data_IF_024704625839
#
_entry.id   IF_024704625839
#
_cell.length_a   1.000
_cell.length_b   1.000
_cell.length_c   1.000
_cell.angle_alpha   90.00
_cell.angle_beta   90.00
_cell.angle_gamma   90.00
#
_symmetry.space_group_name_H-M   'P 1'
#
loop_
_entity.id
_entity.type
_entity.pdbx_description
1 polymer ?
#
# COMPACT_ATOMS: atom_id res chain seq x y z
N UNK A 1 -24.43 14.81 4.82
CA UNK A 1 -24.41 13.18 5.22
C UNK A 1 -24.68 12.47 3.72
N UNK A 2 -25.40 13.49 2.92
CA UNK A 2 -25.65 12.12 1.69
C UNK A 2 -24.34 11.92 0.77
N UNK A 3 -23.29 12.96 0.53
CA UNK A 3 -22.20 12.76 -0.20
C UNK A 3 -21.43 12.18 0.36
N UNK A 4 -20.55 11.85 1.80
CA UNK A 4 -20.40 9.91 2.85
C UNK A 4 -21.28 8.98 2.34
N UNK A 5 -22.51 9.34 2.11
CA UNK A 5 -23.14 7.36 1.78
C UNK A 5 -22.77 7.15 0.72
N UNK A 6 -22.96 8.19 -0.34
CA UNK A 6 -22.62 7.78 -1.82
C UNK A 6 -21.15 7.42 -2.20
N UNK A 7 -20.14 7.90 -1.54
CA UNK A 7 -19.03 7.52 -1.43
C UNK A 7 -18.68 6.16 -1.02
N UNK A 8 -19.14 5.94 0.63
CA UNK A 8 -19.59 4.36 0.89
C UNK A 8 -20.05 3.43 0.11
N UNK A 9 -21.51 3.72 -0.50
CA UNK A 9 -22.05 3.15 -1.96
C UNK A 9 -20.96 2.23 -2.54
N UNK A 10 -20.34 3.42 -3.59
CA UNK A 10 -19.34 2.59 -4.10
C UNK A 10 -18.37 2.39 -3.86
N UNK A 11 -17.75 2.32 -3.14
CA UNK A 11 -16.63 1.66 -2.31
C UNK A 11 -17.11 0.07 -2.28
N UNK A 12 -18.01 -0.18 -1.50
CA UNK A 12 -18.82 -1.37 -0.94
C UNK A 12 -19.26 -2.14 -2.43
N UNK A 13 -19.55 -1.71 -3.55
CA UNK A 13 -19.66 -2.43 -4.81
C UNK A 13 -18.41 -2.48 -5.21
N UNK A 14 -17.53 -1.59 -5.60
CA UNK A 14 -15.83 -1.96 -6.14
C UNK A 14 -15.66 -3.10 -4.74
N UNK A 15 -15.79 -2.77 -3.88
CA UNK A 15 -14.83 -3.97 -2.68
C UNK A 15 -15.90 -5.40 -3.07
N UNK A 16 -17.14 -5.27 -3.42
CA UNK A 16 -17.42 -6.61 -2.85
C UNK A 16 -17.38 -7.13 -4.39
N UNK A 17 -17.59 -6.44 -5.40
CA UNK A 17 -16.96 -7.26 -7.12
C UNK A 17 -15.36 -7.67 -7.02
N UNK A 18 -14.81 -6.82 -6.70
CA UNK A 18 -13.33 -7.60 -6.16
C UNK A 18 -13.01 -9.04 -5.01
N UNK A 19 -14.19 -9.07 -4.62
CA UNK A 19 -14.12 -10.27 -3.25
C UNK A 19 -14.47 -11.63 -4.66
N UNK A 20 -15.83 -10.87 -5.04
CA UNK A 20 -16.39 -12.09 -6.61
C UNK A 20 -15.44 -12.00 -7.17
N UNK A 21 -14.71 -11.29 -8.23
CA UNK A 21 -13.56 -11.75 -9.00
C UNK A 21 -12.43 -12.34 -8.32
N UNK A 22 -11.85 -12.07 -7.04
CA UNK A 22 -10.41 -12.59 -6.62
C UNK A 22 -11.83 -14.37 -6.07
N UNK A 23 -12.19 -14.66 -5.30
CA UNK A 23 -13.00 -15.85 -5.87
C UNK A 23 -13.03 -16.76 -6.83
N UNK A 24 -13.65 -16.12 -7.72
CA UNK A 24 -13.42 -16.72 -9.27
C UNK A 24 -12.46 -17.15 -9.83
N UNK A 25 -11.94 -16.18 -10.04
CA UNK A 25 -9.98 -15.95 -10.90
C UNK A 25 -9.15 -17.17 -9.68
N UNK A 26 -9.27 -17.45 -8.61
CA UNK A 26 -8.77 -18.57 -8.23
C UNK A 26 -9.25 -19.79 -8.60
N UNK A 27 -10.84 -20.00 -8.35
CA UNK A 27 -11.31 -21.22 -8.97
C UNK A 27 -11.00 -21.33 -10.21
N UNK A 28 -11.52 -20.55 -11.35
CA UNK A 28 -10.70 -20.72 -12.38
C UNK A 28 -9.50 -21.01 -13.08
N UNK A 29 -8.42 -20.55 -12.16
CA UNK A 29 -7.01 -20.69 -12.20
C UNK A 29 -6.94 -22.29 -11.87
N UNK A 30 -7.39 -22.53 -10.77
CA UNK A 30 -7.05 -24.16 -10.27
C UNK A 30 -7.83 -25.03 -11.18
N UNK A 31 -9.13 -25.15 -11.49
CA UNK A 31 -9.77 -25.72 -12.64
C UNK A 31 -9.17 -25.88 -14.03
N UNK A 32 -9.18 -24.59 -14.45
CA UNK A 32 -8.26 -24.03 -15.78
C UNK A 32 -6.70 -24.74 -15.71
N UNK A 33 -6.74 -25.28 -14.83
CA UNK A 33 -4.73 -25.53 -15.16
C UNK A 33 -4.20 -24.01 -15.51
N UNK A 34 -4.29 -23.05 -15.05
CA UNK A 34 -3.20 -21.83 -15.47
C UNK A 34 -2.61 -21.25 -15.10
N UNK A 35 -1.30 -20.84 -14.68
CA UNK A 35 -0.35 -20.52 -14.07
C UNK A 35 -0.67 -18.70 -13.84
N UNK A 36 -0.99 -18.32 -15.07
CA UNK A 36 -1.51 -16.94 -15.09
C UNK A 36 -2.11 -16.54 -14.26
N UNK A 37 -3.28 -17.40 -14.43
CA UNK A 37 -4.76 -16.59 -13.74
C UNK A 37 -4.62 -17.34 -12.07
N UNK A 38 -3.64 -17.85 -11.90
CA UNK A 38 -3.46 -18.14 -10.31
C UNK A 38 -2.66 -16.91 -10.02
N UNK A 39 -1.45 -16.18 -10.65
CA UNK A 39 -0.49 -15.50 -10.12
C UNK A 39 -1.39 -14.59 -10.03
N UNK A 40 -2.89 -14.16 -11.14
CA UNK A 40 -3.49 -12.71 -11.24
C UNK A 40 -4.42 -12.76 -9.73
N UNK A 41 -4.96 -14.09 -9.55
CA UNK A 41 -5.50 -14.21 -8.21
C UNK A 41 -5.40 -13.90 -7.46
N UNK A 42 -3.77 -14.50 -6.89
CA UNK A 42 -2.44 -13.81 -5.92
C UNK A 42 -2.56 -12.57 -6.09
N UNK A 43 -2.55 -11.77 -6.67
CA UNK A 43 -1.98 -10.52 -6.79
C UNK A 43 -3.81 -9.49 -6.64
N UNK A 44 -4.66 -10.21 -6.91
CA UNK A 44 -5.94 -9.34 -6.39
C UNK A 44 -5.97 -10.09 -4.54
N UNK A 45 -5.61 -11.16 -4.30
CA UNK A 45 -5.31 -11.34 -3.21
C UNK A 45 -5.02 -10.62 -2.25
N UNK A 46 -3.24 -9.96 -2.42
CA UNK A 46 -2.71 -9.07 -2.16
C UNK A 46 -3.36 -7.58 -1.95
N UNK A 47 -4.24 -6.94 -2.51
CA UNK A 47 -4.74 -5.94 -2.99
C UNK A 47 -5.68 -5.86 -1.86
N UNK A 48 -6.28 -7.37 -1.74
CA UNK A 48 -7.75 -7.03 -0.84
C UNK A 48 -6.87 -7.17 0.63
N UNK A 49 -6.03 -8.36 0.77
CA UNK A 49 -5.51 -8.23 2.59
C UNK A 49 -5.00 -7.02 2.88
N UNK A 50 -4.17 -6.13 1.77
CA UNK A 50 -4.10 -4.79 2.41
C UNK A 50 -4.84 -4.17 2.96
N UNK A 51 -5.93 -4.02 2.15
CA UNK A 51 -7.10 -2.74 2.10
C UNK A 51 -8.16 -3.47 3.10
N UNK A 52 -8.18 -4.78 3.50
CA UNK A 52 -8.79 -5.39 5.11
C UNK A 52 -7.56 -5.26 6.39
N UNK A 53 -6.39 -5.16 6.31
CA UNK A 53 -5.18 -4.42 6.76
C UNK A 53 -5.59 -3.40 7.12
N UNK A 54 -5.57 -2.30 6.28
CA UNK A 54 -5.92 -0.84 6.29
C UNK A 54 -6.91 -0.68 7.60
N UNK A 55 -8.06 -1.64 7.57
CA UNK A 55 -9.29 -1.23 7.91
C UNK A 55 -9.40 -2.12 9.44
N UNK A 56 -8.91 -2.73 9.82
CA UNK A 56 -8.55 -3.65 10.84
C UNK A 56 -7.96 -2.70 11.75
N UNK A 57 -6.08 -2.55 10.66
CA UNK A 57 -5.56 -2.23 12.08
C UNK A 57 -5.27 -0.41 12.62
N UNK A 58 -6.30 0.07 11.33
CA UNK A 58 -6.89 1.68 11.58
C UNK A 58 -7.53 1.98 12.75
N UNK A 59 -8.12 0.98 13.40
CA UNK A 59 -9.33 0.44 14.36
C UNK A 59 -8.36 0.20 15.28
N UNK A 60 -7.44 -0.50 15.55
CA UNK A 60 -6.54 -1.17 16.75
C UNK A 60 -5.34 0.01 16.75
N UNK A 61 -4.83 0.44 16.07
CA UNK A 61 -3.87 1.53 16.23
C UNK A 61 -4.31 2.95 16.54
N UNK A 62 -5.14 3.54 16.23
CA UNK A 62 -6.24 4.36 16.77
C UNK A 62 -6.49 4.63 18.00
N UNK A 63 -6.59 2.91 18.96
CA UNK A 63 -6.18 2.97 20.66
C UNK A 63 -5.12 4.27 20.76
N UNK A 64 -5.84 4.70 21.94
CA UNK A 64 -5.19 5.82 23.04
C UNK A 64 -3.61 4.96 23.16
N UNK A 65 -2.86 6.26 23.72
CA UNK A 65 -1.77 5.35 24.73
C UNK A 65 -2.46 4.79 25.84
N UNK A 66 -2.05 4.22 26.28
CA UNK A 66 -2.21 3.10 28.15
C UNK A 66 -1.10 3.06 28.15
N UNK A 67 -0.56 1.94 29.42
CA UNK A 67 0.37 2.22 30.59
C UNK A 67 1.14 1.04 30.10
N UNK A 68 0.87 0.09 29.04
CA UNK A 68 1.92 -0.31 28.34
C UNK A 68 2.65 -0.07 27.17
N UNK A 69 1.89 1.12 26.62
CA UNK A 69 2.16 1.92 25.14
C UNK A 69 2.24 3.02 24.85
N UNK A 70 3.10 3.83 26.14
CA UNK A 70 3.38 5.54 25.95
C UNK A 70 3.16 6.12 24.68
N UNK A 71 3.58 5.42 23.52
CA UNK A 71 3.55 5.95 22.41
C UNK A 71 2.39 5.66 21.16
N UNK A 72 1.05 5.05 21.79
CA UNK A 72 -0.04 4.47 21.57
C UNK A 72 0.04 3.41 20.64
N UNK A 73 -0.36 2.76 19.83
CA UNK A 73 -0.53 1.50 19.19
C UNK A 73 0.08 1.32 17.86
N UNK A 74 0.24 2.53 17.36
CA UNK A 74 0.14 2.80 15.72
C UNK A 74 1.72 1.91 14.96
N UNK A 75 2.18 1.22 15.59
CA UNK A 75 3.04 0.57 15.00
C UNK A 75 2.59 -0.62 14.79
N UNK A 76 2.22 -1.91 14.98
CA UNK A 76 0.70 -2.65 14.96
C UNK A 76 0.37 -2.48 13.66
N UNK A 77 0.03 -1.48 12.81
CA UNK A 77 -0.21 -1.32 11.68
C UNK A 77 1.10 -1.45 10.70
N UNK A 78 2.67 -0.81 10.99
CA UNK A 78 3.64 -1.16 10.55
C UNK A 78 3.88 -3.01 10.22
N UNK A 79 3.73 -3.08 12.08
CA UNK A 79 4.23 -4.97 11.99
C UNK A 79 3.42 -5.67 10.98
N UNK A 80 1.90 -5.51 10.84
CA UNK A 80 1.24 -6.44 10.09
C UNK A 80 1.19 -6.02 8.63
N UNK A 81 1.61 -4.61 8.38
CA UNK A 81 2.47 -5.11 6.94
C UNK A 81 3.42 -5.15 6.51
N UNK A 82 4.52 -5.86 7.44
CA UNK A 82 5.12 -6.32 7.42
C UNK A 82 5.26 -8.42 7.27
N UNK A 83 4.34 -8.08 7.94
CA UNK A 83 4.29 -9.56 7.87
C UNK A 83 3.16 -9.87 7.05
N UNK A 84 2.45 -9.37 6.24
CA UNK A 84 1.95 -9.69 4.62
C UNK A 84 2.71 -9.38 3.98
N UNK A 85 3.78 -8.56 3.78
CA UNK A 85 4.89 -8.72 2.52
C UNK A 85 5.68 -9.55 2.95
N UNK A 86 6.33 -10.16 3.69
CA UNK A 86 6.76 -11.39 3.68
C UNK A 86 5.91 -12.55 3.35
N UNK A 87 4.77 -12.82 3.78
CA UNK A 87 4.04 -13.91 3.32
C UNK A 87 3.80 -13.50 2.04
N UNK A 88 3.26 -12.53 0.62
CA UNK A 88 3.49 -12.31 -0.23
C UNK A 88 4.57 -12.72 -1.12
N UNK A 89 5.56 -11.89 -0.56
CA UNK A 89 7.04 -12.84 -1.19
C UNK A 89 7.18 -13.84 -0.96
N UNK A 90 6.91 -14.37 -0.15
CA UNK A 90 7.32 -16.16 -0.21
C UNK A 90 6.19 -16.67 -1.34
N UNK A 91 5.09 -16.02 -1.35
CA UNK A 91 4.32 -16.89 -2.54
C UNK A 91 4.80 -16.46 -3.73
N UNK A 92 4.87 -14.97 -3.57
CA UNK A 92 5.46 -14.59 -5.21
C UNK A 92 6.68 -15.60 -5.60
N UNK A 93 7.67 -15.65 -4.61
CA UNK A 93 8.65 -16.91 -5.53
C UNK A 93 8.20 -18.31 -5.70
N UNK A 94 7.31 -18.91 -4.97
CA UNK A 94 6.41 -19.99 -5.13
C UNK A 94 6.13 -19.92 -6.67
N UNK A 95 5.56 -18.84 -6.99
CA UNK A 95 4.65 -18.70 -7.99
C UNK A 95 5.83 -18.55 -9.52
N UNK A 96 6.87 -17.71 -9.10
CA UNK A 96 7.91 -17.63 -10.36
C UNK A 96 8.75 -18.51 -10.40
N UNK A 97 8.80 -19.54 -9.51
CA UNK A 97 9.71 -20.76 -9.35
C UNK A 97 8.85 -21.57 -10.10
N UNK A 98 7.52 -22.07 -9.97
CA UNK A 98 6.44 -22.85 -10.81
C UNK A 98 6.63 -22.79 -12.26
N UNK A 99 6.59 -21.27 -12.24
CA UNK A 99 6.30 -21.09 -13.61
C UNK A 99 7.87 -21.75 -14.39
N UNK A 100 8.68 -21.11 -13.95
CA UNK A 100 10.30 -21.39 -14.34
C UNK A 100 10.40 -22.35 -14.82
N UNK A 101 9.80 -23.81 -13.59
CA UNK A 101 10.25 -25.29 -14.01
C UNK A 101 9.32 -25.52 -15.16
N UNK A 102 7.82 -24.57 -15.08
CA UNK A 102 6.96 -25.61 -16.11
C UNK A 102 7.38 -24.70 -17.49
N UNK A 103 8.71 -23.62 -17.71
CA UNK A 103 9.03 -22.84 -19.04
C UNK A 103 10.39 -23.95 -19.21
N UNK A 104 10.88 -24.23 -18.34
CA UNK A 104 12.15 -25.33 -18.47
C UNK A 104 12.01 -26.66 -18.55
N UNK A 105 10.72 -27.82 -18.31
CA UNK A 105 10.21 -28.54 -18.78
C UNK A 105 9.63 -28.37 -20.20
N UNK A 106 8.70 -27.58 -20.72
CA UNK A 106 8.34 -27.50 -21.89
C UNK A 106 9.93 -26.86 -23.05
N UNK A 107 10.58 -26.51 -22.37
CA UNK A 107 11.97 -26.23 -23.20
C UNK A 107 12.58 -27.82 -23.40
N UNK A 108 12.94 -28.66 -22.84
CA UNK A 108 13.29 -30.14 -22.47
C UNK A 108 12.56 -30.83 -23.37
N UNK A 109 11.15 -30.40 -24.32
CA UNK A 109 10.35 -31.10 -24.64
C UNK A 109 9.11 -31.56 -24.38
N UNK A 110 8.83 -32.17 -23.37
CA UNK A 110 7.53 -31.94 -22.47
C UNK A 110 6.29 -30.96 -22.79
N UNK A 111 5.66 -31.39 -23.33
CA UNK A 111 4.43 -31.27 -23.62
C UNK A 111 3.41 -30.61 -22.62
N UNK A 112 3.53 -29.01 -22.31
CA UNK A 112 2.69 -28.16 -21.06
C UNK A 112 0.62 -28.47 -21.03
N UNK A 113 0.43 -29.09 -20.26
CA UNK A 113 -1.10 -28.78 -20.79
C UNK A 113 -1.63 -27.73 -20.94
N UNK A 114 -2.29 -27.13 -21.87
CA UNK A 114 -2.92 -25.90 -22.17
C UNK A 114 -4.32 -25.39 -20.97
N UNK A 115 -3.75 -24.27 -20.65
CA UNK A 115 -4.75 -23.61 -19.63
C UNK A 115 -6.51 -23.83 -20.10
N UNK A 116 -7.52 -24.28 -19.50
CA UNK A 116 -8.90 -23.90 -19.94
C UNK A 116 -9.50 -22.55 -20.13
N UNK A 117 -10.50 -22.89 -21.16
CA UNK A 117 -11.12 -21.84 -20.99
C UNK A 117 -11.97 -21.08 -20.20
N UNK A 118 -12.26 -21.95 -19.15
CA UNK A 118 -12.66 -20.94 -18.15
C UNK A 118 -11.60 -19.67 -17.43
N UNK A 119 -10.45 -20.33 -17.74
CA UNK A 119 -9.68 -19.09 -17.21
C UNK A 119 -9.52 -17.49 -18.44
N UNK A 120 -9.38 -18.31 -19.35
CA UNK A 120 -9.87 -17.22 -20.29
C UNK A 120 -10.99 -16.24 -20.24
N UNK A 121 -12.34 -16.92 -19.65
CA UNK A 121 -13.22 -16.13 -19.43
C UNK A 121 -13.28 -15.48 -18.56
N UNK A 122 -12.75 -15.90 -17.32
CA UNK A 122 -12.16 -15.66 -15.99
C UNK A 122 -11.35 -14.17 -16.35
N UNK A 123 -10.86 -14.19 -16.95
CA UNK A 123 -9.39 -13.14 -17.57
C UNK A 123 -10.32 -11.67 -17.89
N UNK A 124 -11.11 -12.09 -18.84
CA UNK A 124 -11.98 -11.27 -19.49
C UNK A 124 -13.23 -10.68 -18.81
N UNK A 125 -13.63 -11.55 -18.32
CA UNK A 125 -14.60 -11.06 -17.03
C UNK A 125 -14.00 -10.23 -16.02
N UNK A 126 -12.86 -10.30 -15.61
CA UNK A 126 -12.40 -9.34 -14.84
C UNK A 126 -11.85 -8.32 -15.33
N UNK A 127 -11.62 -8.11 -16.64
CA UNK A 127 -11.11 -6.63 -17.29
C UNK A 127 -12.30 -5.90 -17.49
N UNK A 128 -13.45 -6.54 -17.79
CA UNK A 128 -14.57 -6.22 -17.87
C UNK A 128 -15.47 -5.45 -16.68
N UNK A 129 -15.36 -6.74 -15.95
CA UNK A 129 -15.95 -6.04 -14.27
C UNK A 129 -15.20 -4.56 -14.00
N UNK A 130 -13.62 -5.00 -13.87
CA UNK A 130 -12.76 -3.51 -13.15
C UNK A 130 -12.95 -2.56 -14.03
N UNK A 131 -13.30 -2.25 -15.20
CA UNK A 131 -13.38 -1.12 -16.17
C UNK A 131 -14.92 -0.72 -16.13
N UNK A 132 -15.73 -1.45 -15.91
CA UNK A 132 -17.06 -1.06 -15.42
C UNK A 132 -16.85 -0.46 -14.07
N UNK A 133 -16.09 -1.07 -13.09
CA UNK A 133 -16.22 -0.70 -11.76
C UNK A 133 -15.21 1.28 -11.96
N UNK A 134 -14.45 0.97 -12.40
CA UNK A 134 -13.34 2.37 -13.03
C UNK A 134 -14.37 3.58 -13.33
N UNK A 135 -15.43 3.05 -14.15
CA UNK A 135 -16.04 3.77 -14.91
C UNK A 135 -17.35 4.89 -13.90
N UNK A 136 -17.56 3.87 -13.57
CA UNK A 136 -18.85 4.29 -12.09
C UNK A 136 -18.20 4.95 -11.24
N UNK A 137 -16.83 4.20 -10.62
CA UNK A 137 -16.22 5.28 -9.52
C UNK A 137 -15.87 6.87 -9.95
N UNK A 138 -15.25 6.60 -10.70
CA UNK A 138 -14.97 7.73 -11.63
C UNK A 138 -15.77 9.09 -12.28
N UNK A 139 -16.86 8.61 -12.39
CA UNK A 139 -18.03 9.30 -12.85
C UNK A 139 -18.57 10.06 -11.30
N UNK A 140 -18.90 8.75 -10.05
CA UNK A 140 -19.15 9.59 -9.03
C UNK A 140 -17.96 10.49 -8.19
N UNK A 141 -16.49 10.03 -8.82
CA UNK A 141 -15.47 10.77 -7.60
C UNK A 141 -15.65 12.36 -8.43
N UNK A 142 -15.92 12.41 -9.75
CA UNK A 142 -15.58 14.23 -10.54
C UNK A 142 -17.35 14.55 -9.70
N UNK A 143 -18.39 13.62 -9.68
CA UNK A 143 -19.60 14.46 -9.40
C UNK A 143 -19.60 14.99 -7.66
N UNK A 144 -18.77 14.33 -7.23
CA UNK A 144 -18.68 14.85 -5.37
C UNK A 144 -17.43 15.64 -5.36
N UNK A 145 -16.49 15.78 -6.39
CA UNK A 145 -14.74 16.00 -6.08
C UNK A 145 -13.85 15.19 -4.75
N UNK A 146 -14.06 14.28 -5.36
CA UNK A 146 -13.40 13.21 -4.12
C UNK A 146 -12.06 12.70 -5.00
N UNK A 147 -11.36 13.22 -4.27
CA UNK A 147 -9.78 13.04 -4.79
C UNK A 147 -9.58 11.02 -4.13
N UNK A 148 -10.17 10.95 -3.34
CA UNK A 148 -9.78 9.77 -2.39
C UNK A 148 -10.79 8.31 -3.34
N UNK A 149 -11.92 8.34 -3.69
CA UNK A 149 -12.96 8.01 -4.84
C UNK A 149 -11.98 7.95 -6.18
N UNK A 150 -11.76 9.05 -6.69
CA UNK A 150 -10.85 8.84 -7.70
C UNK A 150 -9.61 8.33 -7.92
N UNK A 151 -8.78 8.84 -7.07
CA UNK A 151 -7.69 7.25 -6.55
C UNK A 151 -7.45 5.92 -6.56
N UNK A 152 -9.01 5.87 -5.53
CA UNK A 152 -8.95 4.07 -5.46
C UNK A 152 -10.05 4.36 -7.25
N UNK A 153 -10.65 4.76 -7.82
CA UNK A 153 -10.73 4.22 -9.43
C UNK A 153 -9.89 3.79 -10.51
N UNK A 154 -8.64 4.80 -10.31
CA UNK A 154 -7.76 4.68 -10.77
C UNK A 154 -6.65 3.41 -10.50
N UNK A 155 -6.93 3.08 -9.12
CA UNK A 155 -6.46 1.56 -9.08
C UNK A 155 -7.19 0.53 -9.74
N UNK A 156 -8.42 0.53 -9.25
CA UNK A 156 -8.96 -0.53 -10.48
C UNK A 156 -9.10 -0.40 -12.00
N UNK A 157 -8.38 0.57 -12.04
CA UNK A 157 -8.24 0.36 -13.49
C UNK A 157 -6.88 0.15 -14.17
N UNK A 158 -6.07 0.54 -13.04
CA UNK A 158 -4.22 -0.37 -12.57
C UNK A 158 -4.52 -1.62 -12.79
N UNK A 159 -5.41 -2.29 -11.95
CA UNK A 159 -5.47 -4.16 -11.74
C UNK A 159 -6.55 -4.28 -13.56
N UNK A 160 -7.31 -3.70 -13.84
CA UNK A 160 -7.73 -4.33 -15.54
C UNK A 160 -6.34 -4.69 -16.05
N UNK A 161 -5.48 -3.39 -16.25
CA UNK A 161 -4.65 -3.11 -17.37
C UNK A 161 -3.55 -4.31 -16.88
N UNK A 162 -3.63 -4.92 -15.55
CA UNK A 162 -2.76 -6.37 -15.47
C UNK A 162 -2.99 -7.53 -15.87
N UNK A 163 -4.67 -7.32 -15.18
CA UNK A 163 -5.25 -8.42 -15.96
C UNK A 163 -5.15 -8.93 -17.63
N UNK A 164 -4.93 -7.82 -18.32
CA UNK A 164 -4.95 -7.70 -19.79
C UNK A 164 -3.89 -8.39 -20.06
N UNK A 165 -2.08 -8.23 -19.26
CA UNK A 165 -1.04 -10.01 -19.90
C UNK A 165 -1.54 -10.62 -19.63
N UNK A 166 -2.23 -11.31 -18.15
CA UNK A 166 -2.73 -12.49 -17.85
C UNK A 166 -3.84 -12.98 -19.08
N UNK A 167 -4.50 -11.89 -19.69
CA UNK A 167 -5.41 -12.96 -20.59
C UNK A 167 -4.99 -12.98 -22.00
N UNK A 168 -4.26 -12.43 -22.35
CA UNK A 168 -3.01 -12.33 -23.30
C UNK A 168 -2.25 -13.85 -23.26
N UNK A 169 -1.45 -13.99 -21.86
CA UNK A 169 -0.81 -15.13 -21.86
C UNK A 169 -1.66 -16.62 -22.10
N UNK A 170 -3.25 -16.00 -21.17
CA UNK A 170 -3.87 -17.03 -21.26
C UNK A 170 -4.30 -17.61 -22.80
N UNK A 171 -4.90 -16.50 -23.37
CA UNK A 171 -5.44 -16.57 -24.90
C UNK A 171 -4.78 -17.11 -25.86
N UNK A 172 -3.12 -16.52 -25.59
CA UNK A 172 -2.10 -16.78 -26.23
C UNK A 172 -1.63 -18.55 -26.46
N UNK A 173 -1.58 -19.54 -25.18
CA UNK A 173 -1.69 -20.21 -24.80
C UNK A 173 -2.75 -21.29 -25.12
N UNK A 174 -3.85 -20.73 -25.37
CA UNK A 174 -4.95 -21.73 -26.01
C UNK A 174 -5.54 -21.56 -27.33
N UNK A 175 -5.33 -20.45 -28.31
CA UNK A 175 -5.36 -20.34 -29.98
C UNK A 175 -4.28 -20.41 -30.56
N UNK A 176 -2.98 -20.76 -30.24
CA UNK A 176 -2.07 -20.68 -30.99
C UNK A 176 -1.23 -22.03 -30.80
N UNK A 177 -2.33 -23.33 -30.44
CA UNK A 177 -1.87 -24.35 -30.00
C UNK A 177 -0.60 -25.13 -29.23
N UNK A 178 -0.91 -25.91 -29.31
CA UNK A 178 0.41 -26.67 -28.47
C UNK A 178 1.91 -26.29 -28.00
N UNK A 179 2.82 -25.55 -28.97
CA UNK A 179 3.59 -25.15 -28.96
C UNK A 179 3.75 -23.76 -28.41
N UNK A 180 2.62 -23.14 -28.03
CA UNK A 180 2.53 -21.58 -27.35
C UNK A 180 1.97 -22.05 -25.65
N UNK A 181 1.69 -23.38 -25.43
CA UNK A 181 1.32 -23.45 -23.90
C UNK A 181 2.54 -22.22 -23.40
N UNK A 182 3.82 -22.32 -23.28
CA UNK A 182 4.67 -21.88 -22.66
C UNK A 182 3.99 -20.14 -22.01
N UNK A 183 3.23 -19.34 -23.19
CA UNK A 183 3.01 -17.78 -22.89
C UNK A 183 2.01 -17.84 -21.54
N UNK A 184 1.28 -19.35 -21.08
CA UNK A 184 0.60 -18.96 -19.80
C UNK A 184 1.56 -19.12 -18.66
N UNK A 185 2.74 -20.06 -18.54
CA UNK A 185 4.02 -19.73 -17.22
C UNK A 185 4.63 -18.93 -17.31
N UNK A 186 4.98 -18.14 -18.65
CA UNK A 186 5.48 -16.68 -19.00
C UNK A 186 4.76 -15.81 -18.27
N UNK A 187 3.28 -15.50 -18.69
CA UNK A 187 2.43 -14.73 -18.01
C UNK A 187 2.55 -14.76 -16.36
N UNK A 188 2.70 -16.30 -15.91
CA UNK A 188 2.73 -16.10 -14.77
C UNK A 188 3.98 -16.05 -14.13
N UNK A 189 5.08 -16.23 -14.58
CA UNK A 189 6.44 -15.33 -14.17
C UNK A 189 6.42 -13.85 -14.20
N UNK A 190 6.08 -13.13 -15.11
CA UNK A 190 5.99 -11.77 -15.11
C UNK A 190 5.08 -11.15 -14.08
N UNK A 191 3.80 -11.59 -13.97
CA UNK A 191 3.02 -11.23 -12.20
C UNK A 191 3.94 -11.97 -11.47
N UNK A 192 4.23 -12.67 -11.53
CA UNK A 192 4.92 -13.06 -10.23
C UNK A 192 6.16 -11.96 -9.66
N UNK A 193 6.73 -11.58 -10.87
CA UNK A 193 7.70 -10.24 -10.21
C UNK A 193 7.59 -9.23 -10.03
N UNK A 194 5.71 -8.91 -10.40
CA UNK A 194 5.13 -7.40 -10.03
C UNK A 194 4.62 -7.93 -8.61
N UNK A 195 4.47 -8.64 -7.97
CA UNK A 195 3.65 -9.35 -6.75
C UNK A 195 5.13 -8.83 -5.95
N UNK A 196 6.33 -9.55 -6.17
CA UNK A 196 7.37 -9.17 -5.87
C UNK A 196 8.23 -7.76 -5.58
N UNK A 197 7.92 -7.16 -6.96
CA UNK A 197 8.24 -5.64 -6.81
C UNK A 197 7.44 -4.94 -5.46
N UNK A 198 5.94 -5.02 -5.47
CA UNK A 198 4.81 -4.64 -4.35
C UNK A 198 5.59 -5.11 -2.85
N UNK A 199 5.56 -6.82 -2.60
CA UNK A 199 5.77 -6.91 -1.86
C UNK A 199 7.44 -6.56 -0.69
N UNK A 200 8.05 -6.58 -1.74
CA UNK A 200 9.62 -5.87 -1.09
C UNK A 200 9.32 -4.13 -1.03
N UNK A 201 8.42 -3.66 -1.82
CA UNK A 201 8.65 -2.21 -1.40
C UNK A 201 8.01 -1.95 0.05
N UNK A 202 6.61 -2.79 0.25
CA UNK A 202 5.98 -3.21 1.46
C UNK A 202 6.77 -3.21 2.47
N UNK A 203 7.87 -4.42 2.42
CA UNK A 203 8.80 -4.58 3.35
C UNK A 203 9.65 -3.62 3.60
N UNK A 204 10.42 -2.81 2.42
CA UNK A 204 11.24 -1.88 2.52
C UNK A 204 10.35 -0.70 3.36
N UNK A 205 9.67 -0.68 3.26
CA UNK A 205 8.85 0.85 4.01
C UNK A 205 8.53 -0.04 5.56
N UNK A 206 7.87 -1.05 5.80
CA UNK A 206 7.50 -1.84 7.42
C UNK A 206 8.78 -1.67 7.91
N UNK A 207 10.34 -2.28 7.33
CA UNK A 207 11.25 -2.35 8.12
C UNK A 207 11.75 -1.26 8.51
N UNK A 208 11.95 -0.23 7.55
CA UNK A 208 11.98 0.98 7.66
C UNK A 208 11.31 1.67 9.08
N UNK A 209 10.19 1.72 9.11
CA UNK A 209 9.21 2.22 9.78
C UNK A 209 10.13 1.56 10.92
N UNK A 210 9.97 0.11 11.57
CA UNK A 210 10.52 -0.53 12.53
C UNK A 210 11.93 0.20 13.04
N UNK A 211 12.50 -0.22 11.79
CA UNK A 211 13.94 0.43 12.38
C UNK A 211 14.23 1.79 12.58
N UNK A 212 13.08 2.56 13.25
CA UNK A 212 12.84 3.69 12.92
C UNK A 212 13.99 5.44 12.03
N UNK A 213 13.29 4.44 11.42
CA UNK A 213 13.72 5.31 9.55
C UNK A 213 13.76 6.62 9.47
N UNK A 214 14.44 7.99 9.59
CA UNK A 214 13.86 9.25 9.59
C UNK A 214 13.04 9.34 7.90
N UNK A 215 12.15 10.79 8.67
CA UNK A 215 11.10 11.16 7.59
C UNK A 215 12.11 11.56 6.31
N UNK A 216 11.43 11.94 5.04
CA UNK A 216 11.85 12.12 4.05
C UNK A 216 12.35 13.47 4.35
N UNK A 217 13.53 13.89 3.42
CA UNK A 217 14.71 15.12 3.69
C UNK A 217 13.49 16.12 3.42
N UNK A 218 12.18 16.36 2.64
CA UNK A 218 11.65 17.51 2.31
C UNK A 218 10.57 17.35 3.63
N UNK A 219 10.53 16.62 3.91
CA UNK A 219 9.77 17.10 5.63
C UNK A 219 10.32 17.62 6.85
N UNK A 220 11.62 17.09 6.51
CA UNK A 220 12.58 17.09 7.84
C UNK A 220 13.10 18.79 7.82
N UNK A 221 13.52 19.00 6.18
CA UNK A 221 13.73 20.73 5.63
C UNK A 221 12.01 21.46 6.50
N UNK A 222 11.22 21.37 5.94
CA UNK A 222 9.61 21.80 6.16
C UNK A 222 9.69 21.55 7.91
N UNK A 223 10.07 20.96 8.35
CA UNK A 223 9.81 20.94 10.17
C UNK A 223 10.63 21.67 10.52
N UNK A 224 11.72 21.64 9.76
CA UNK A 224 13.16 22.57 10.43
C UNK A 224 12.54 24.26 10.33
N UNK A 225 11.79 23.92 8.95
CA UNK A 225 11.47 25.73 8.59
C UNK A 225 10.50 26.59 9.39
N UNK A 226 9.37 25.88 9.73
CA UNK A 226 8.31 25.96 10.57
C UNK A 226 8.92 25.72 12.23
N UNK A 227 9.82 25.76 12.57
CA UNK A 227 10.44 25.88 13.88
C UNK A 227 11.06 27.14 14.07
N UNK A 228 11.82 26.86 12.40
CA UNK A 228 12.37 28.77 12.02
C UNK A 228 10.97 30.03 12.45
N UNK A 229 10.34 29.46 12.39
CA UNK A 229 9.09 30.64 11.63
C UNK A 229 8.74 31.16 13.66
N UNK A 230 9.36 31.07 14.66
CA UNK A 230 8.80 31.16 15.90
C UNK A 230 9.32 32.25 16.22
N UNK A 231 9.30 33.45 16.61
CA UNK A 231 10.10 34.82 17.01
C UNK A 231 10.68 34.30 17.94
N UNK A 232 11.98 34.33 18.39
CA UNK A 232 12.98 34.44 19.08
C UNK A 232 13.88 32.82 18.70
N UNK A 233 13.53 32.06 18.16
CA UNK A 233 14.00 30.68 17.93
C UNK A 233 14.77 30.67 17.21
N UNK A 234 16.59 30.48 17.57
CA UNK A 234 17.58 30.60 16.52
C UNK A 234 17.65 29.12 15.94
N UNK A 235 18.35 29.06 15.22
CA UNK A 235 19.01 27.40 14.80
C UNK A 235 18.17 26.10 15.21
N UNK A 236 17.17 25.53 14.84
CA UNK A 236 16.80 24.40 14.94
C UNK A 236 17.58 23.77 14.46
N UNK A 237 17.74 22.69 15.27
CA UNK A 237 18.92 21.54 14.77
C UNK A 237 18.85 20.44 15.94
N UNK A 238 19.79 19.15 15.53
CA UNK A 238 19.58 18.22 16.16
C UNK A 238 18.23 17.08 16.03
N UNK A 239 17.49 17.70 14.66
CA UNK A 239 16.06 17.19 14.44
C UNK A 239 16.83 15.01 14.24
N UNK A 240 15.37 14.95 14.90
CA UNK A 240 15.17 13.20 14.79
C UNK A 240 14.01 13.13 14.66
N UNK A 241 13.59 12.44 13.65
CA UNK A 241 12.05 11.45 13.35
C UNK A 241 12.02 10.71 12.96
N UNK A 242 10.87 9.96 13.31
CA UNK A 242 10.59 8.74 13.22
C UNK A 242 9.00 8.42 12.36
N UNK A 243 8.47 7.72 12.14
CA UNK A 243 6.96 7.38 12.21
C UNK A 243 6.24 6.44 13.00
N UNK A 244 5.35 6.84 13.43
CA UNK A 244 4.12 5.90 14.60
C UNK A 244 3.38 5.46 13.55
N UNK A 245 3.20 4.53 12.70
CA UNK A 245 2.07 4.00 12.42
C UNK A 245 1.61 5.92 11.18
N UNK A 246 0.31 6.03 11.72
CA UNK A 246 -0.26 7.33 10.31
C UNK A 246 0.25 8.58 11.22
N UNK A 247 1.03 8.66 12.56
CA UNK A 247 1.09 9.82 12.94
C UNK A 247 2.86 9.87 12.84
N UNK A 248 4.06 11.07 13.39
CA UNK A 248 5.08 11.52 13.11
C UNK A 248 5.60 11.30 15.02
N UNK A 249 6.70 11.16 15.53
CA UNK A 249 7.34 11.78 16.61
C UNK A 249 8.38 12.51 15.67
N UNK A 250 8.95 13.80 16.69
CA UNK A 250 9.53 15.11 16.08
C UNK A 250 10.20 15.04 17.27
N UNK A 251 11.16 15.27 17.48
CA UNK A 251 12.63 16.17 18.33
C UNK A 251 13.22 16.48 17.65
N UNK A 252 13.94 17.67 18.42
CA UNK A 252 14.61 18.83 17.74
C UNK A 252 14.97 19.58 19.05
N UNK A 253 16.26 20.32 18.65
CA UNK A 253 16.59 21.51 19.56
C UNK A 253 16.60 22.65 18.82
N UNK A 254 16.40 23.66 19.98
CA UNK A 254 16.37 24.95 19.76
C UNK A 254 17.05 25.64 20.44
N UNK A 255 17.84 26.66 19.79
CA UNK A 255 18.40 28.10 20.65
C UNK A 255 17.49 28.83 20.84
N UNK A 256 17.92 29.59 22.37
CA UNK A 256 17.50 30.79 22.73
C UNK A 256 17.89 31.75 23.29
N UNK A 257 18.33 32.99 23.88
CA UNK A 257 18.40 33.73 24.46
C UNK A 257 18.42 32.69 25.67
N UNK A 258 19.66 33.56 26.17
CA UNK A 258 20.28 33.13 27.54
C UNK A 258 19.58 33.44 28.90
N UNK A 259 18.77 34.63 28.80
CA UNK A 259 18.93 35.55 29.88
C UNK A 259 17.22 35.48 29.79
N UNK A 260 16.35 34.82 28.60
CA UNK A 260 15.11 34.53 29.01
C UNK A 260 14.64 33.55 30.03
N UNK A 261 13.28 33.79 30.87
CA UNK A 261 13.17 33.31 31.90
C UNK A 261 12.48 31.96 31.23
N UNK A 262 12.31 30.80 32.05
CA UNK A 262 12.29 29.12 31.82
C UNK A 262 10.78 28.95 31.58
N UNK A 263 10.02 30.51 31.63
CA UNK A 263 8.50 30.45 31.51
C UNK A 263 8.35 31.37 30.22
N UNK A 264 9.44 31.83 29.79
CA UNK A 264 8.85 32.17 28.46
C UNK A 264 9.75 31.35 26.96
N UNK A 265 10.88 30.64 27.56
CA UNK A 265 11.26 29.72 26.68
C UNK A 265 10.66 28.84 26.64
N UNK A 266 9.43 27.95 27.78
CA UNK A 266 8.23 26.77 27.45
C UNK A 266 6.97 27.33 26.62
N UNK A 267 6.65 28.80 26.72
CA UNK A 267 5.61 29.35 25.80
C UNK A 267 5.69 29.05 24.16
N UNK A 268 7.44 29.51 23.90
CA UNK A 268 7.81 29.58 23.09
C UNK A 268 7.87 27.80 22.02
N UNK A 269 8.59 27.21 23.34
CA UNK A 269 8.64 25.73 22.89
C UNK A 269 7.00 24.85 22.74
N UNK A 270 6.10 25.79 23.53
CA UNK A 270 4.98 24.87 23.29
C UNK A 270 3.94 25.85 21.98
N UNK A 271 4.66 26.57 21.58
CA UNK A 271 4.04 27.54 20.24
C UNK A 271 4.76 26.65 19.04
N UNK A 272 5.64 25.99 18.86
CA UNK A 272 6.41 25.48 17.71
C UNK A 272 5.94 24.19 17.99
N UNK A 273 5.44 23.42 19.28
CA UNK A 273 4.93 22.28 19.20
C UNK A 273 3.16 22.43 18.87
N UNK A 274 2.45 23.23 19.07
CA UNK A 274 1.09 23.55 18.10
C UNK A 274 1.35 24.25 16.93
N UNK A 275 2.36 24.40 16.30
CA UNK A 275 2.52 24.46 14.73
C UNK A 275 2.40 23.16 14.29
N UNK A 276 3.37 22.50 14.74
CA UNK A 276 3.54 21.04 14.06
C UNK A 276 2.70 20.27 14.55
N UNK A 277 1.80 20.10 15.51
CA UNK A 277 0.68 19.46 15.73
C UNK A 277 -0.32 19.76 14.66
N UNK A 278 -0.22 21.49 14.21
CA UNK A 278 -1.62 21.88 13.66
C UNK A 278 -1.21 21.40 11.82
N UNK A 279 -0.38 21.18 11.85
CA UNK A 279 0.65 20.89 10.27
C UNK A 279 0.67 19.32 9.96
N UNK A 280 1.08 18.72 11.00
CA UNK A 280 1.12 17.07 10.70
C UNK A 280 0.08 16.10 11.44
N UNK A 281 -1.01 16.68 12.32
CA UNK A 281 -1.83 16.43 13.06
C UNK A 281 -1.46 16.10 14.58
N UNK A 282 -2.79 16.14 15.34
CA UNK A 282 -2.92 16.51 16.54
C UNK A 282 -2.00 15.43 17.20
N UNK A 283 -2.00 13.95 17.08
CA UNK A 283 -1.58 13.10 17.18
C UNK A 283 0.15 12.67 17.14
N UNK A 284 0.39 13.93 16.55
CA UNK A 284 1.53 14.00 16.85
C UNK A 284 2.79 14.16 17.89
N UNK A 285 3.92 13.49 18.20
CA UNK A 285 4.57 13.43 19.19
C UNK A 285 5.51 14.61 18.58
N UNK A 286 6.01 15.59 19.59
CA UNK A 286 6.76 16.53 19.61
C UNK A 286 7.15 16.42 20.79
N UNK A 287 9.02 16.85 20.94
CA UNK A 287 9.49 16.97 22.01
C UNK A 287 10.76 18.28 21.66
N UNK A 288 10.72 19.73 22.37
CA UNK A 288 11.41 20.62 21.50
C UNK A 288 12.71 20.56 23.36
N UNK A 289 14.31 20.43 22.62
CA UNK A 289 14.85 20.54 24.04
C UNK A 289 15.26 22.11 23.75
N UNK A 290 15.63 23.20 24.76
CA UNK A 290 15.64 24.35 24.27
C UNK A 290 17.18 24.64 25.08
N UNK A 291 18.18 25.00 24.51
CA UNK A 291 19.58 25.12 24.94
C UNK A 291 19.73 27.16 24.62
N UNK A 292 20.76 27.55 25.55
CA UNK A 292 21.03 28.39 25.86
C UNK A 292 21.92 29.05 24.15
N UNK A 293 21.69 29.96 23.54
CA UNK A 293 22.62 30.79 22.96
C UNK A 293 24.46 30.79 23.18
#
# INVERSE_FOLDING_TARGET
MERNRKIYQVTLVGGAVNVLLLVFKFVAGIVGHSAAMVADAVHSLSDFVTDVIVLVFVHISGKPKDKSHDYGHGKYETLAMTIIGLALLAVAFGIVYGGITKIFAWWNGHQLKAPGMLAFWAALLSILLKEAVYRYSIAVAHQLQSQALEANAWHHRSDALSSIGTAIGIGGAIFLGQSWTVLDPIASVIVGFFIIKVSTELLRRGFGDLMEQSLPEEVEEEILRLAASVDGVVNPHDLRTRRIGSHYAIELHILMPGDISLCQAHVKASEIEEILRQHYGPETHVAIHVEPE
#
